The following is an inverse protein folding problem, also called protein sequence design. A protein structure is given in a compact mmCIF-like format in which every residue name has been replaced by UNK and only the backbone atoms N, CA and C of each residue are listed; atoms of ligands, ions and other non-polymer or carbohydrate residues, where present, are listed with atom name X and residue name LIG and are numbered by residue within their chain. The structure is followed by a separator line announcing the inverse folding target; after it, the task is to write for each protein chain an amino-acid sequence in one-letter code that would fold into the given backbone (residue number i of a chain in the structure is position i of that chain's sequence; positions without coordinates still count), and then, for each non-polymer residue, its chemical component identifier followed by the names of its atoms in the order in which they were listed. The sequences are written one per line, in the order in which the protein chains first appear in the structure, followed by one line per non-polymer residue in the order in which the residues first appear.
data_IF_757214257273
#
_entry.id   IF_757214257273
#
_cell.length_a   1.000
_cell.length_b   1.000
_cell.length_c   1.000
_cell.angle_alpha   90.00
_cell.angle_beta   90.00
_cell.angle_gamma   90.00
#
_symmetry.space_group_name_H-M   'P 1'
#
loop_
_entity.id
_entity.type
_entity.pdbx_description
1 polymer ?
#
# COMPACT_ATOMS: atom_id res chain seq x y z
N UNK A 1 -5.50 9.77 24.18
CA UNK A 1 -3.89 9.89 23.54
C UNK A 1 -3.81 11.42 23.36
N UNK A 2 -2.94 11.97 23.53
CA UNK A 2 -2.33 13.35 23.19
C UNK A 2 -2.09 13.71 21.80
N UNK A 3 -3.14 14.09 21.26
CA UNK A 3 -3.05 15.08 20.32
C UNK A 3 -2.73 15.09 18.73
N UNK A 4 -2.45 13.59 18.16
CA UNK A 4 -2.65 13.67 16.92
C UNK A 4 -3.52 14.31 15.99
N UNK A 5 -3.32 15.57 16.06
CA UNK A 5 -4.09 16.63 14.54
C UNK A 5 -3.95 15.62 13.46
N UNK A 6 -4.81 15.62 12.56
CA UNK A 6 -4.30 14.91 11.24
C UNK A 6 -3.72 15.88 10.45
N UNK A 7 -2.68 16.05 10.09
CA UNK A 7 -1.81 16.86 9.70
C UNK A 7 -1.22 16.56 8.30
N UNK A 8 -0.48 17.47 7.31
CA UNK A 8 0.36 17.08 6.00
C UNK A 8 1.27 16.29 6.80
N UNK A 9 1.66 15.05 6.49
CA UNK A 9 3.09 14.53 6.81
C UNK A 9 4.02 15.07 6.29
N UNK A 10 5.60 15.03 7.29
CA UNK A 10 6.46 15.04 6.56
C UNK A 10 7.04 14.49 5.71
N UNK A 11 8.30 14.32 4.78
CA UNK A 11 8.31 13.55 4.21
C UNK A 11 9.05 11.98 4.52
N UNK A 12 9.86 12.00 5.70
CA UNK A 12 9.90 10.88 6.36
C UNK A 12 8.65 10.13 6.66
N UNK A 13 7.33 10.88 6.99
CA UNK A 13 6.19 9.95 7.64
C UNK A 13 5.41 9.45 6.03
N UNK A 14 5.75 10.23 4.75
CA UNK A 14 5.18 9.99 4.06
C UNK A 14 5.72 8.98 3.33
N UNK A 15 7.19 8.61 3.31
CA UNK A 15 8.14 7.49 2.73
C UNK A 15 7.55 6.34 3.54
N UNK A 16 7.57 6.44 4.93
CA UNK A 16 7.61 4.80 5.81
C UNK A 16 5.75 4.76 5.20
N UNK A 17 4.87 6.07 5.47
CA UNK A 17 3.70 5.42 5.36
C UNK A 17 3.39 4.79 3.50
N UNK A 18 4.47 5.16 2.57
CA UNK A 18 4.06 4.62 1.13
C UNK A 18 5.32 3.11 1.25
N UNK A 19 6.01 2.86 2.26
CA UNK A 19 6.83 1.56 2.51
C UNK A 19 6.35 0.50 2.56
N UNK A 20 5.20 0.90 4.05
CA UNK A 20 4.24 -0.18 4.53
C UNK A 20 3.50 -0.47 3.69
N UNK A 21 2.65 0.44 2.86
CA UNK A 21 1.75 0.09 2.09
C UNK A 21 1.92 -0.56 0.70
N UNK A 22 3.21 -0.39 0.37
CA UNK A 22 3.83 -0.94 -0.78
C UNK A 22 4.11 -1.96 -0.32
N UNK A 23 4.98 -2.66 1.20
CA UNK A 23 4.87 -4.17 1.61
C UNK A 23 3.35 -4.88 1.47
N UNK A 24 2.53 -4.14 2.60
CA UNK A 24 1.17 -4.68 2.22
C UNK A 24 0.44 -5.70 0.75
N UNK A 25 0.78 -4.44 -0.18
CA UNK A 25 0.33 -4.66 -1.71
C UNK A 25 0.79 -6.01 -1.91
N UNK A 26 2.36 -5.96 -1.81
CA UNK A 26 3.51 -7.37 -2.50
C UNK A 26 2.65 -8.09 -1.40
N UNK A 27 2.54 -8.21 -0.33
CA UNK A 27 1.71 -9.58 0.25
C UNK A 27 0.40 -9.64 -0.55
N UNK A 28 -0.40 -9.24 -0.77
CA UNK A 28 -1.51 -9.39 -1.21
C UNK A 28 -1.06 -9.82 -2.52
N UNK A 29 -0.91 -8.94 -3.82
CA UNK A 29 -0.49 -9.58 -5.04
C UNK A 29 0.01 -10.36 -5.15
N UNK A 30 1.02 -10.57 -4.45
CA UNK A 30 2.33 -11.86 -5.09
C UNK A 30 1.60 -13.03 -3.82
N UNK A 31 0.65 -13.19 -3.27
CA UNK A 31 -0.23 -14.38 -2.60
C UNK A 31 -0.04 -15.16 -3.35
N UNK A 32 -0.14 -16.34 -3.06
CA UNK A 32 -0.01 -17.90 -3.99
C UNK A 32 -1.28 -18.04 -4.94
N UNK A 33 -2.61 -17.29 -3.87
CA UNK A 33 -3.53 -17.89 -4.50
C UNK A 33 -4.08 -16.56 -5.51
N UNK A 34 -3.58 -15.56 -5.17
CA UNK A 34 -3.61 -14.43 -6.06
C UNK A 34 -3.19 -14.87 -7.52
N UNK A 35 -4.21 -14.81 -8.68
CA UNK A 35 -3.79 -15.18 -9.94
C UNK A 35 -3.70 -14.08 -10.53
N UNK A 36 -2.83 -14.08 -12.20
CA UNK A 36 -3.26 -13.52 -13.02
C UNK A 36 -3.71 -14.12 -14.38
N UNK A 37 -3.92 -13.32 -15.44
CA UNK A 37 -4.25 -13.57 -16.57
C UNK A 37 -2.86 -14.01 -17.44
N UNK A 38 -2.13 -13.20 -17.34
CA UNK A 38 -0.64 -13.63 -17.90
C UNK A 38 0.25 -13.37 -16.80
N UNK A 39 1.56 -14.01 -17.36
CA UNK A 39 2.42 -14.06 -16.85
C UNK A 39 3.07 -12.59 -16.15
N UNK A 40 3.23 -12.48 -14.58
CA UNK A 40 3.97 -11.38 -14.43
C UNK A 40 5.24 -10.36 -14.97
N UNK A 41 4.81 -9.30 -15.36
CA UNK A 41 5.68 -8.48 -15.71
C UNK A 41 5.91 -7.23 -15.12
N UNK A 42 6.99 -6.37 -15.10
CA UNK A 42 6.52 -4.96 -14.22
C UNK A 42 5.55 -3.68 -14.73
N UNK A 43 4.75 -4.26 -15.79
CA UNK A 43 3.24 -3.58 -16.10
C UNK A 43 2.49 -4.03 -15.54
N UNK A 44 1.33 -3.28 -15.12
CA UNK A 44 -0.32 -3.59 -14.37
C UNK A 44 -0.48 -4.84 -15.51
N UNK A 45 -0.86 -5.79 -14.22
CA UNK A 45 -1.65 -6.76 -14.97
C UNK A 45 -2.66 -7.25 -14.68
N UNK A 46 -3.48 -7.48 -15.94
CA UNK A 46 -4.78 -8.34 -15.25
C UNK A 46 -5.03 -9.22 -14.42
N UNK A 47 -5.80 -9.29 -12.94
CA UNK A 47 -6.15 -10.36 -12.22
C UNK A 47 -6.86 -11.29 -12.92
N UNK A 48 -6.63 -12.61 -13.07
CA UNK A 48 -7.54 -13.76 -13.15
C UNK A 48 -8.64 -13.36 -12.35
N UNK A 49 -9.93 -12.91 -12.17
CA UNK A 49 -11.02 -12.63 -10.99
C UNK A 49 -11.38 -14.37 -11.26
N UNK A 50 -11.41 -14.97 -12.00
CA UNK A 50 -11.90 -16.39 -11.58
C UNK A 50 -11.21 -17.56 -10.94
N UNK A 51 -10.21 -17.39 -10.82
CA UNK A 51 -9.19 -18.41 -10.04
C UNK A 51 -8.85 -17.59 -8.79
N UNK A 52 -9.12 -16.07 -8.63
CA UNK A 52 -8.13 -15.77 -7.25
C UNK A 52 -9.68 -15.99 -6.35
N UNK A 53 -9.38 -16.05 -5.12
CA UNK A 53 -10.56 -15.96 -4.21
C UNK A 53 -10.80 -14.68 -4.06
N UNK A 54 -12.52 -14.47 -4.07
CA UNK A 54 -12.96 -12.99 -4.56
C UNK A 54 -12.62 -12.68 -2.40
N UNK A 55 -12.58 -12.58 -1.49
CA UNK A 55 -12.09 -11.97 -0.22
C UNK A 55 -10.33 -11.38 -0.79
N UNK A 56 -9.63 -11.92 -1.13
CA UNK A 56 -8.15 -11.65 -1.35
C UNK A 56 -8.04 -10.62 -2.58
N UNK A 57 -8.68 -10.82 -3.56
CA UNK A 57 -9.13 -9.63 -4.64
C UNK A 57 -9.67 -8.16 -4.66
N UNK A 58 -10.38 -8.40 -3.25
CA UNK A 58 -11.27 -7.32 -2.94
C UNK A 58 -10.23 -6.44 -2.03
N UNK A 59 -9.77 -6.95 -0.82
CA UNK A 59 -8.98 -6.79 -0.07
C UNK A 59 -7.53 -6.09 -1.01
N UNK A 60 -7.13 -6.69 -1.87
CA UNK A 60 -6.17 -6.12 -2.45
C UNK A 60 -6.63 -4.84 -3.04
N UNK A 61 -7.28 -4.90 -4.17
CA UNK A 61 -7.95 -3.68 -4.66
C UNK A 61 -8.72 -2.42 -3.96
N UNK A 62 -8.61 -2.81 -2.77
CA UNK A 62 -9.55 -1.74 -1.60
C UNK A 62 -8.19 -1.04 -0.75
N UNK A 63 -7.14 -1.92 -0.92
CA UNK A 63 -5.69 -1.52 0.04
C UNK A 63 -4.80 -0.61 -1.39
N UNK A 64 -5.11 -0.91 -2.81
CA UNK A 64 -4.23 -0.40 -4.01
C UNK A 64 -5.09 0.68 -4.17
N UNK A 65 -6.61 0.80 -4.05
CA UNK A 65 -7.01 2.17 -4.00
C UNK A 65 -6.79 3.08 -3.12
N UNK A 66 -6.67 2.71 -1.56
CA UNK A 66 -5.84 3.15 -0.37
C UNK A 66 -4.63 3.86 -0.74
N UNK A 67 -3.75 3.21 -1.64
CA UNK A 67 -2.88 3.84 -2.13
C UNK A 67 -2.24 4.55 -2.75
N UNK A 68 -3.12 4.49 -4.07
CA UNK A 68 -3.19 5.37 -4.82
C UNK A 68 -3.63 6.64 -4.57
N UNK A 69 -4.88 7.10 -4.11
CA UNK A 69 -6.08 7.77 -3.90
C UNK A 69 -5.41 8.42 -2.63
N UNK A 70 -4.81 7.95 -1.30
CA UNK A 70 -4.60 8.68 -0.38
C UNK A 70 -3.22 8.76 0.04
N UNK A 71 -2.26 7.56 -0.60
CA UNK A 71 -0.92 7.76 -0.02
C UNK A 71 0.13 8.49 -1.01
N UNK A 72 -0.32 7.77 -2.11
CA UNK A 72 0.42 8.34 -3.28
C UNK A 72 0.64 9.61 -3.62
N UNK A 73 -0.21 10.38 -3.28
CA UNK A 73 -0.67 12.28 -3.41
C UNK A 73 0.67 13.01 -2.45
N UNK A 74 1.09 12.23 -1.68
CA UNK A 74 2.35 12.66 -0.55
C UNK A 74 3.84 12.83 -1.07
N UNK A 75 4.03 11.88 -2.36
CA UNK A 75 5.27 11.22 -2.57
C UNK A 75 5.37 11.96 -4.27
N UNK A 76 6.84 12.39 -4.42
CA UNK A 76 6.96 13.14 -5.81
C UNK A 76 6.46 12.10 -6.79
N UNK A 77 6.34 12.87 -8.12
CA UNK A 77 5.46 12.21 -9.40
C UNK A 77 6.10 11.18 -9.56
N UNK A 78 5.66 9.96 -10.04
CA UNK A 78 6.28 8.75 -10.54
C UNK A 78 7.42 7.89 -9.48
N UNK A 79 7.44 8.21 -8.04
CA UNK A 79 8.09 7.90 -7.39
C UNK A 79 7.69 6.25 -6.86
N UNK A 80 6.58 5.84 -7.02
CA UNK A 80 6.43 4.19 -7.03
C UNK A 80 6.89 3.37 -8.13
N UNK A 81 7.45 3.66 -9.60
CA UNK A 81 7.83 3.30 -10.77
C UNK A 81 9.56 3.91 -10.45
N UNK A 82 9.86 4.40 -9.68
CA UNK A 82 11.42 5.48 -9.45
C UNK A 82 12.17 4.58 -8.35
N UNK A 83 11.70 4.34 -7.27
CA UNK A 83 12.13 3.65 -5.94
C UNK A 83 11.73 2.98 -5.30
N UNK A 84 12.72 1.78 -5.50
CA UNK A 84 12.27 -0.42 -5.40
C UNK A 84 11.48 0.21 -3.78
N UNK A 85 11.76 0.89 -2.41
CA UNK A 85 10.97 0.63 -1.02
C UNK A 85 9.49 0.77 -1.70
N UNK A 86 8.84 1.75 -2.22
CA UNK A 86 7.53 2.13 -2.58
C UNK A 86 7.10 1.67 -3.96
N UNK A 87 7.76 0.64 -4.58
CA UNK A 87 7.28 0.45 -6.20
C UNK A 87 5.88 -0.50 -5.44
N UNK A 88 5.24 -0.51 -6.62
CA UNK A 88 4.28 -1.30 -6.97
C UNK A 88 4.71 -2.78 -7.00
N UNK A 89 3.45 -3.82 -7.13
CA UNK A 89 3.99 -5.28 -6.75
C UNK A 89 4.83 -6.05 -7.83
N UNK A 90 4.15 -5.41 -8.75
CA UNK A 90 5.18 -5.88 -10.65
C UNK A 90 6.19 -5.39 -10.27
N UNK A 91 6.37 -4.22 -10.80
CA UNK A 91 8.13 -3.42 -10.86
C UNK A 91 9.27 -4.20 -9.92
N UNK A 92 8.57 -4.34 -7.87
CA UNK A 92 9.14 -4.69 -6.93
C UNK A 92 9.61 -6.00 -7.07
N UNK A 93 9.47 -7.08 -8.43
CA UNK A 93 9.47 -8.65 -8.69
C UNK A 93 9.79 -8.42 -9.68
N UNK A 94 10.25 -7.62 -10.65
CA UNK A 94 10.76 -7.66 -12.06
C UNK A 94 12.53 -7.71 -11.65
N UNK A 95 13.09 -8.54 -11.78
CA UNK A 95 14.79 -8.54 -11.50
C UNK A 95 15.59 -7.63 -12.22
N UNK A 96 14.64 -7.55 -13.87
CA UNK A 96 15.40 -6.36 -14.58
C UNK A 96 14.81 -5.19 -14.84
N UNK A 97 14.13 -4.36 -13.58
CA UNK A 97 13.58 -3.45 -13.29
C UNK A 97 14.65 -2.52 -12.85
N UNK A 98 15.15 -1.35 -13.42
CA UNK A 98 15.86 -0.26 -13.26
C UNK A 98 15.47 0.41 -12.23
N UNK A 99 16.00 0.69 -10.98
CA UNK A 99 15.58 1.84 -10.31
C UNK A 99 16.53 3.29 -10.60
N UNK A 100 15.52 4.02 -10.21
CA UNK A 100 16.42 5.58 -10.50
C UNK A 100 16.57 6.35 -9.10
N UNK A 101 15.99 6.12 -8.09
CA UNK A 101 15.89 6.88 -6.68
C UNK A 101 16.11 6.11 -5.37
N UNK A 102 16.72 6.59 -4.72
CA UNK A 102 16.94 6.20 -3.19
C UNK A 102 16.36 6.60 -2.56
N UNK A 103 16.16 6.54 -1.47
CA UNK A 103 15.96 7.19 0.14
C UNK A 103 16.95 7.43 0.53
N UNK A 104 17.11 8.38 1.14
CA UNK A 104 18.35 9.34 2.01
C UNK A 104 17.67 9.29 3.80
N UNK A 105 17.95 8.23 4.27
CA UNK A 105 17.53 8.48 5.47
C UNK A 105 17.82 9.53 6.55
N UNK A 106 19.35 9.68 6.24
CA UNK A 106 19.53 11.05 7.28
C UNK A 106 19.11 12.76 6.95
N UNK A 107 18.71 12.67 5.46
CA UNK A 107 18.66 13.89 4.63
C UNK A 107 16.58 13.72 4.90
N UNK A 108 16.55 12.58 4.54
CA UNK A 108 14.49 12.43 4.79
C UNK A 108 14.06 13.16 2.94
N UNK A 109 15.05 12.75 2.52
CA UNK A 109 14.45 12.82 1.16
C UNK A 109 14.88 11.68 0.06
N UNK A 110 13.68 11.84 -1.23
CA UNK A 110 14.38 10.85 -2.37
C UNK A 110 15.33 11.15 -3.16
N UNK A 111 16.78 10.54 -3.62
CA UNK A 111 17.57 11.59 -4.34
C UNK A 111 17.60 10.38 -5.58
N UNK A 112 17.83 11.03 -6.32
CA UNK A 112 18.46 10.62 -7.69
C UNK A 112 20.02 9.65 -7.78
N UNK A 113 20.46 9.44 -8.74
CA UNK A 113 22.14 8.39 -9.08
C UNK A 113 22.94 9.85 -9.07
N UNK A 114 22.38 11.13 -9.64
CA UNK A 114 23.21 12.66 -9.89
C UNK A 114 23.18 13.03 -8.14
N UNK A 115 22.48 12.54 -7.05
CA UNK A 115 22.08 13.01 -5.88
C UNK A 115 21.19 14.15 -6.13
N UNK A 116 20.84 14.38 -6.67
CA UNK A 116 19.43 15.71 -6.77
C UNK A 116 18.53 15.29 -6.14
N UNK A 117 17.57 15.98 -4.92
CA UNK A 117 16.58 15.73 -3.83
C UNK A 117 15.23 15.20 -4.62
N UNK A 118 14.30 15.11 -4.30
CA UNK A 118 12.97 14.97 -5.17
C UNK A 118 12.14 15.74 -4.29
N UNK A 119 11.88 16.92 -4.70
CA UNK A 119 10.53 17.28 -4.05
C UNK A 119 9.44 16.63 -3.40
N UNK A 120 8.85 16.99 -2.10
CA UNK A 120 7.70 16.01 -1.60
C UNK A 120 6.72 17.04 -2.23
N UNK A 121 5.41 16.96 -2.45
CA UNK A 121 3.93 17.58 -3.05
C UNK A 121 3.66 18.02 -1.44
N UNK A 122 3.36 19.81 -1.00
CA UNK A 122 2.72 19.98 -0.16
C UNK A 122 1.01 20.45 -0.84
N UNK A 123 0.10 19.32 -0.45
CA UNK A 123 -0.97 19.56 -0.78
C UNK A 123 -1.94 20.64 0.16
N UNK A 124 -2.80 21.06 -0.04
CA UNK A 124 -3.82 21.89 0.99
C UNK A 124 -4.57 21.53 1.67
N UNK A 125 -4.23 21.51 2.96
CA UNK A 125 -4.63 21.73 4.34
C UNK A 125 -5.88 19.94 4.44
N UNK A 126 -7.02 21.13 3.31
CA UNK A 126 -8.21 20.47 3.69
C UNK A 126 -7.97 18.87 3.27
N UNK A 127 -7.34 19.06 1.85
CA UNK A 127 -7.03 17.78 1.04
C UNK A 127 -5.80 16.68 2.14
N UNK A 128 -4.70 17.41 2.26
CA UNK A 128 -4.18 16.43 3.01
C UNK A 128 -4.97 15.69 4.35
N UNK A 129 -5.98 16.29 5.33
CA UNK A 129 -6.14 16.18 6.13
C UNK A 129 -7.37 14.75 5.81
N UNK A 130 -8.20 14.86 4.72
CA UNK A 130 -8.75 14.06 4.22
C UNK A 130 -8.19 12.66 3.69
N UNK A 131 -7.21 12.89 3.02
CA UNK A 131 -6.50 11.96 2.61
C UNK A 131 -6.15 10.96 4.05
N UNK A 132 -5.39 11.50 4.68
CA UNK A 132 -4.84 11.01 5.89
C UNK A 132 -5.92 10.38 7.15
N UNK A 133 -7.35 11.36 6.78
CA UNK A 133 -8.52 10.42 7.59
C UNK A 133 -8.47 9.19 6.96
N UNK A 134 -8.72 9.33 5.63
CA UNK A 134 -8.79 8.03 4.78
C UNK A 134 -8.30 7.05 5.12
N UNK A 135 -6.79 7.56 4.83
CA UNK A 135 -5.71 6.00 5.66
C UNK A 135 -6.32 5.43 6.89
N UNK A 136 -6.28 6.73 8.07
CA UNK A 136 -6.80 5.99 9.22
C UNK A 136 -8.02 4.89 8.99
N UNK A 137 -9.27 5.45 8.69
CA UNK A 137 -9.96 4.62 8.03
C UNK A 137 -10.28 3.71 7.51
N UNK A 138 -9.39 3.86 6.47
CA UNK A 138 -9.61 2.77 5.46
C UNK A 138 -8.35 1.34 6.18
N UNK A 139 -7.35 2.41 6.61
CA UNK A 139 -6.57 1.22 7.62
C UNK A 139 -7.38 0.43 8.96
N UNK A 140 -8.48 0.72 9.16
CA UNK A 140 -9.03 0.46 10.50
C UNK A 140 -9.62 -0.49 9.73
N UNK A 141 -10.74 -0.43 8.36
CA UNK A 141 -11.03 -1.29 7.84
C UNK A 141 -10.15 -2.69 7.10
N UNK A 142 -9.45 -2.33 6.91
CA UNK A 142 -8.48 -3.42 6.48
C UNK A 142 -7.84 -4.38 7.43
N UNK A 143 -7.57 -3.49 8.23
CA UNK A 143 -7.01 -4.22 9.52
C UNK A 143 -8.42 -5.22 9.88
N UNK A 144 -9.31 -5.47 10.11
CA UNK A 144 -10.74 -5.65 10.68
C UNK A 144 -10.68 -6.80 9.28
N UNK A 145 -10.55 -7.23 8.31
CA UNK A 145 -10.98 -7.26 7.61
C UNK A 145 -10.23 -8.71 7.42
N UNK A 146 -9.08 -8.55 7.42
CA UNK A 146 -8.10 -9.38 7.15
C UNK A 146 -7.33 -9.91 8.68
N UNK A 147 -7.80 -9.67 9.81
CA UNK A 147 -7.75 -10.27 10.78
C UNK A 147 -9.11 -10.74 11.56
N UNK A 148 -10.58 -10.49 11.41
CA UNK A 148 -11.96 -10.64 12.01
C UNK A 148 -12.53 -10.93 11.05
N UNK A 149 -12.22 -11.30 9.67
CA UNK A 149 -13.14 -11.68 8.88
C UNK A 149 -13.76 -13.18 9.15
N UNK A 150 -13.12 -14.53 10.27
CA UNK A 150 -13.64 -15.67 11.04
C UNK A 150 -14.55 -15.27 11.81
N UNK A 151 -14.42 -14.09 12.74
CA UNK A 151 -15.17 -13.86 13.85
C UNK A 151 -15.96 -12.64 14.07
N UNK A 152 -15.41 -11.90 12.97
CA UNK A 152 -16.64 -10.76 12.89
C UNK A 152 -17.26 -11.17 11.48
N UNK A 153 -18.83 -10.70 11.51
CA UNK A 153 -20.07 -10.87 10.61
C UNK A 153 -20.05 -9.50 9.78
N UNK A 154 -20.03 -8.74 10.18
CA UNK A 154 -19.61 -7.38 9.33
C UNK A 154 -18.39 -7.66 8.31
N UNK A 155 -17.35 -7.76 9.35
CA UNK A 155 -15.80 -8.37 8.61
C UNK A 155 -15.92 -9.04 7.47
N UNK A 156 -17.08 -10.47 7.49
CA UNK A 156 -16.84 -11.38 6.82
C UNK A 156 -17.94 -10.60 5.66
N UNK A 157 -18.94 -10.13 6.02
CA UNK A 157 -19.52 -9.52 4.54
C UNK A 157 -18.50 -8.81 3.76
N UNK A 158 -18.52 -8.11 4.15
CA UNK A 158 -17.09 -7.27 3.27
C UNK A 158 -16.02 -7.95 2.25
N UNK A 159 -15.89 -9.08 2.43
CA UNK A 159 -15.04 -9.97 1.89
C UNK A 159 -16.08 -11.28 0.76
N UNK A 160 -17.20 -11.31 0.55
CA UNK A 160 -18.18 -11.50 0.12
C UNK A 160 -18.80 -13.06 0.59
N UNK A 161 -19.03 -12.49 2.48
CA UNK A 161 -19.95 -13.69 3.03
C UNK A 161 -19.24 -14.95 3.49
N UNK A 162 -18.20 -15.31 3.18
CA UNK A 162 -17.40 -16.84 3.66
C UNK A 162 -15.78 -15.99 4.53
N UNK A 163 -15.72 -16.55 5.23
CA UNK A 163 -14.37 -16.72 5.53
C UNK A 163 -13.09 -16.74 4.72
N UNK A 164 -12.05 -15.99 5.07
CA UNK A 164 -10.95 -16.33 4.49
C UNK A 164 -9.27 -16.14 5.06
N UNK A 165 -8.78 -17.24 4.93
CA UNK A 165 -7.46 -17.07 5.51
C UNK A 165 -5.97 -16.62 4.44
N UNK A 166 -5.91 -15.60 4.70
CA UNK A 166 -4.98 -14.77 4.79
C UNK A 166 -3.48 -15.28 4.54
N UNK A 167 -3.27 -15.85 5.76
CA UNK A 167 -2.03 -16.21 6.13
C UNK A 167 -1.04 -15.17 6.93
N UNK A 168 -0.48 -16.23 7.63
CA UNK A 168 0.62 -15.53 8.83
C UNK A 168 1.29 -13.96 8.22
N UNK A 169 1.39 -13.82 6.90
CA UNK A 169 2.57 -13.06 6.12
C UNK A 169 1.55 -11.66 5.94
N UNK A 170 0.54 -12.09 5.42
CA UNK A 170 -0.44 -11.23 5.28
C UNK A 170 -1.04 -10.38 6.62
N UNK A 171 -1.05 -10.98 8.10
CA UNK A 171 -1.51 -10.82 8.57
C UNK A 171 -0.62 -9.90 9.39
N UNK A 172 0.69 -10.74 9.76
CA UNK A 172 2.08 -9.54 10.08
C UNK A 172 2.05 -8.23 9.41
N UNK A 173 2.10 -8.22 7.84
CA UNK A 173 2.43 -6.73 7.43
C UNK A 173 1.37 -6.16 7.53
N UNK A 174 0.23 -6.57 7.76
CA UNK A 174 -1.39 -5.85 8.25
C UNK A 174 -0.78 -4.96 9.78
N UNK A 175 -0.82 -5.61 10.24
CA UNK A 175 -0.28 -5.42 12.00
C UNK A 175 0.71 -4.28 11.55
N UNK A 176 1.53 -4.25 10.59
CA UNK A 176 3.15 -3.72 10.89
C UNK A 176 2.80 -2.20 9.72
N UNK A 177 1.63 -2.24 9.41
CA UNK A 177 0.72 -1.52 8.71
C UNK A 177 0.01 -0.30 9.08
N UNK A 178 -0.90 -0.75 10.19
CA UNK A 178 -1.79 -0.46 10.96
C UNK A 178 -1.42 -1.02 12.47
N UNK A 179 -0.42 -0.17 13.01
CA UNK A 179 -0.25 -0.95 14.70
C UNK A 179 -1.43 -0.34 15.42
N UNK A 180 -2.63 0.11 15.35
CA UNK A 180 -3.56 0.57 16.44
C UNK A 180 -4.60 -0.69 16.16
#
# INVERSE_FOLDING_TARGET
MPGNEIKHPTPAEAFEQATKHAALLRALFLHPRYKYLQPPTADFIKPDTEKTPMALFFVADFVQRTYIECVIPFLPAGATRKCKAIANPWAWSDPNYKWEWEWDAQTSTLKDADGNAKEFPKLPEKEAFQKQSDIVTRGFMTRKIVLENGTDPKARLLVGGQAFDFGEDVERVVKETYPW
#
